data_IF_006873042570
#
_entry.id   IF_006873042570
#
_cell.length_a   1.000
_cell.length_b   1.000
_cell.length_c   1.000
_cell.angle_alpha   90.00
_cell.angle_beta   90.00
_cell.angle_gamma   90.00
#
_symmetry.space_group_name_H-M   'P 1'
#
loop_
_entity.id
_entity.type
_entity.pdbx_description
1 polymer ?
#
# COMPACT_ATOMS: atom_id res chain seq x y z
N UNK A 1 -37.81 -36.10 -50.39
CA UNK A 1 -37.11 -36.19 -49.34
C UNK A 1 -36.23 -34.79 -49.35
N UNK A 2 -36.95 -34.18 -48.51
CA UNK A 2 -36.38 -32.51 -47.95
C UNK A 2 -34.98 -33.11 -46.38
N UNK A 3 -33.95 -32.81 -47.09
CA UNK A 3 -32.55 -32.73 -46.24
C UNK A 3 -32.82 -31.81 -45.22
N UNK A 4 -33.13 -31.73 -43.99
CA UNK A 4 -32.56 -30.78 -43.07
C UNK A 4 -30.97 -30.57 -42.70
N UNK A 5 -30.50 -29.56 -43.19
CA UNK A 5 -29.36 -29.39 -42.11
C UNK A 5 -29.19 -29.01 -41.18
N UNK A 6 -29.35 -29.05 -39.66
CA UNK A 6 -29.04 -28.32 -38.94
C UNK A 6 -27.71 -27.67 -38.32
N UNK A 7 -27.65 -26.41 -38.78
CA UNK A 7 -26.08 -25.94 -38.35
C UNK A 7 -26.04 -25.87 -36.80
N UNK A 8 -25.24 -26.50 -36.18
CA UNK A 8 -24.55 -26.33 -34.68
C UNK A 8 -23.43 -25.27 -34.29
N UNK A 9 -23.89 -23.86 -33.91
CA UNK A 9 -23.22 -23.10 -33.00
C UNK A 9 -22.53 -23.10 -32.17
N UNK A 10 -21.16 -23.61 -32.51
CA UNK A 10 -20.35 -23.81 -31.04
C UNK A 10 -20.21 -23.04 -30.16
N UNK A 11 -20.74 -21.94 -29.12
CA UNK A 11 -20.36 -20.64 -28.64
C UNK A 11 -19.33 -21.25 -28.02
N UNK A 12 -18.13 -20.61 -28.08
CA UNK A 12 -16.76 -20.92 -27.61
C UNK A 12 -17.08 -19.67 -26.42
N UNK A 13 -17.70 -19.72 -25.11
CA UNK A 13 -16.87 -18.55 -24.11
C UNK A 13 -15.81 -18.53 -23.38
N UNK A 14 -14.92 -17.61 -24.15
CA UNK A 14 -13.57 -17.47 -23.69
C UNK A 14 -13.98 -16.67 -22.28
N UNK A 15 -13.24 -17.77 -20.92
CA UNK A 15 -14.12 -17.14 -19.88
C UNK A 15 -12.88 -16.40 -19.56
N UNK A 16 -12.65 -14.82 -20.04
CA UNK A 16 -11.29 -14.18 -19.15
C UNK A 16 -11.84 -13.70 -17.82
N UNK A 17 -11.07 -14.36 -17.58
CA UNK A 17 -10.44 -14.44 -15.34
C UNK A 17 -9.64 -12.90 -15.93
N UNK A 18 -10.70 -11.68 -15.92
CA UNK A 18 -9.62 -10.46 -15.23
C UNK A 18 -9.30 -10.70 -13.89
N UNK A 19 -8.29 -10.82 -13.92
CA UNK A 19 -7.57 -10.71 -12.79
C UNK A 19 -8.63 -9.51 -12.29
N UNK A 20 -8.65 -9.37 -11.03
CA UNK A 20 -9.42 -7.95 -10.31
C UNK A 20 -8.59 -7.29 -10.00
N UNK A 21 -7.63 -6.28 -10.83
CA UNK A 21 -6.58 -4.82 -9.89
C UNK A 21 -7.61 -4.44 -9.43
N UNK A 22 -7.28 -4.48 -8.00
CA UNK A 22 -7.54 -3.82 -6.72
C UNK A 22 -7.64 -2.25 -7.63
N UNK A 23 -8.58 -1.38 -7.83
CA UNK A 23 -8.53 -0.37 -8.08
C UNK A 23 -7.57 0.91 -7.33
N UNK A 24 -6.65 1.46 -7.86
CA UNK A 24 -5.50 2.11 -7.08
C UNK A 24 -4.45 1.69 -6.62
N UNK A 25 -4.12 0.56 -6.54
CA UNK A 25 -2.20 -0.17 -6.62
C UNK A 25 -2.02 -0.35 -8.16
N UNK A 26 -0.56 0.25 -8.49
CA UNK A 26 -0.12 0.55 -9.41
C UNK A 26 1.20 -0.14 -9.13
N UNK A 27 1.85 -1.60 -9.56
CA UNK A 27 3.21 -2.20 -9.75
C UNK A 27 3.87 -0.90 -10.89
N UNK A 28 5.30 -0.22 -10.28
CA UNK A 28 5.58 0.21 -11.16
C UNK A 28 6.49 -0.90 -11.82
N UNK A 29 7.00 -0.82 -13.42
CA UNK A 29 7.99 -1.60 -13.52
C UNK A 29 9.17 -0.92 -13.60
N UNK A 30 10.08 -1.85 -12.95
CA UNK A 30 11.59 -1.76 -12.31
C UNK A 30 12.80 -2.64 -13.32
N UNK A 31 12.09 -3.35 -14.23
CA UNK A 31 12.91 -4.46 -14.92
C UNK A 31 14.19 -3.74 -15.27
N UNK A 32 13.95 -2.62 -16.21
CA UNK A 32 15.01 -2.07 -16.85
C UNK A 32 16.48 -1.26 -15.74
N UNK A 33 16.24 -1.27 -14.02
CA UNK A 33 16.80 -1.08 -12.88
C UNK A 33 17.34 -1.70 -12.35
N UNK A 34 16.76 -3.19 -12.53
CA UNK A 34 17.48 -4.05 -11.76
C UNK A 34 19.05 -4.80 -12.14
N UNK A 35 19.93 -4.92 -11.08
CA UNK A 35 21.24 -4.59 -11.99
C UNK A 35 21.61 -6.67 -11.26
N UNK A 36 20.76 -6.72 -10.77
CA UNK A 36 21.32 -8.41 -9.43
C UNK A 36 20.62 -9.16 -9.60
N UNK A 37 21.31 -10.44 -10.17
CA UNK A 37 20.44 -11.57 -9.57
C UNK A 37 20.73 -12.38 -8.55
N UNK A 38 19.14 -12.81 -7.71
CA UNK A 38 19.39 -13.39 -6.27
C UNK A 38 20.25 -14.31 -6.27
N UNK A 39 20.44 -15.35 -7.48
CA UNK A 39 21.65 -16.55 -7.22
C UNK A 39 22.61 -16.28 -7.74
N UNK A 40 23.21 -14.70 -7.69
CA UNK A 40 24.33 -14.31 -7.73
C UNK A 40 25.03 -14.05 -6.52
N UNK A 41 26.65 -13.83 -6.70
CA UNK A 41 27.07 -13.01 -5.38
C UNK A 41 27.42 -12.11 -5.36
N UNK A 42 27.45 -11.56 -3.96
CA UNK A 42 27.40 -10.40 -3.61
C UNK A 42 28.80 -9.12 -3.94
N UNK A 43 28.31 -8.22 -3.20
CA UNK A 43 29.57 -7.60 -3.55
C UNK A 43 31.44 -7.99 -2.44
N UNK A 44 30.59 -8.58 -1.80
CA UNK A 44 31.39 -10.11 -0.77
C UNK A 44 32.00 -11.21 -1.54
N UNK A 45 31.26 -11.29 -2.15
CA UNK A 45 31.49 -12.57 -3.25
C UNK A 45 30.81 -13.71 -2.51
N UNK A 46 30.18 -13.47 -1.21
CA UNK A 46 29.02 -14.20 -0.51
C UNK A 46 27.77 -14.84 -1.68
N UNK A 47 27.74 -15.63 -1.23
CA UNK A 47 26.12 -15.72 -2.06
C UNK A 47 24.72 -16.13 -1.24
N UNK A 48 24.17 -15.51 -1.87
CA UNK A 48 22.46 -15.53 -1.20
C UNK A 48 21.95 -16.93 -1.71
N UNK A 49 21.31 -18.04 -0.86
CA UNK A 49 21.13 -19.05 -1.55
C UNK A 49 19.22 -18.56 -1.64
N UNK A 50 19.89 -17.88 -3.23
CA UNK A 50 18.70 -17.02 -3.43
C UNK A 50 17.27 -17.62 -4.77
N UNK A 51 17.33 -19.24 -5.15
CA UNK A 51 16.74 -20.01 -5.59
C UNK A 51 15.01 -20.26 -5.51
N UNK A 52 15.34 -19.14 -4.00
CA UNK A 52 13.43 -19.43 -3.32
C UNK A 52 13.26 -18.59 -3.59
N UNK A 53 13.80 -16.75 -3.93
CA UNK A 53 13.14 -15.83 -3.90
C UNK A 53 12.26 -15.68 -5.00
N UNK A 54 11.42 -14.93 -4.12
CA UNK A 54 9.69 -14.67 -5.21
C UNK A 54 10.30 -14.18 -6.49
N UNK A 55 9.40 -13.94 -7.89
CA UNK A 55 9.49 -13.56 -8.61
C UNK A 55 8.14 -13.03 -9.58
N UNK A 56 8.19 -12.36 -10.15
CA UNK A 56 6.74 -12.57 -10.84
C UNK A 56 5.73 -11.63 -10.23
N UNK A 57 4.56 -11.66 -10.68
CA UNK A 57 3.48 -11.03 -9.78
C UNK A 57 3.27 -11.63 -8.64
N UNK A 58 2.90 -10.96 -7.55
CA UNK A 58 2.73 -11.35 -6.09
C UNK A 58 1.90 -10.03 -5.46
N UNK A 59 1.24 -10.72 -4.70
CA UNK A 59 0.52 -10.33 -3.73
C UNK A 59 0.95 -10.09 -1.94
N UNK A 60 1.53 -9.07 -1.50
CA UNK A 60 2.06 -9.17 -0.36
C UNK A 60 1.46 -8.17 0.65
N UNK A 61 0.56 -8.97 1.79
CA UNK A 61 -0.07 -7.89 2.76
C UNK A 61 -1.64 -7.45 1.94
N UNK A 62 -1.96 -7.48 0.78
CA UNK A 62 -3.19 -6.44 0.10
C UNK A 62 -2.80 -6.33 -1.05
N UNK A 63 -1.21 -5.72 -1.52
CA UNK A 63 -0.38 -4.75 -2.22
C UNK A 63 0.12 -5.92 -3.04
N UNK A 64 -0.58 -5.73 -4.40
CA UNK A 64 0.48 -6.22 -5.66
C UNK A 64 1.70 -5.65 -6.23
N UNK A 65 2.83 -6.70 -6.40
CA UNK A 65 3.98 -6.25 -6.94
C UNK A 65 4.24 -7.20 -8.04
N UNK A 66 5.28 -6.63 -8.89
CA UNK A 66 5.70 -7.10 -10.27
C UNK A 66 6.74 -7.35 -9.36
N UNK A 67 7.68 -8.32 -9.40
CA UNK A 67 9.29 -8.46 -8.92
C UNK A 67 9.86 -8.89 -10.49
N UNK A 68 10.63 -8.29 -11.03
CA UNK A 68 11.72 -8.62 -11.78
C UNK A 68 11.74 -10.37 -12.24
N UNK A 69 12.00 -10.48 -13.31
CA UNK A 69 11.95 -12.01 -13.46
C UNK A 69 13.55 -12.66 -14.31
N UNK A 70 13.49 -11.62 -14.79
CA UNK A 70 15.46 -12.19 -16.10
C UNK A 70 15.26 -10.63 -16.89
N UNK A 71 17.01 -10.64 -16.77
CA UNK A 71 17.85 -10.98 -15.63
C UNK A 71 18.38 -11.56 -14.09
N UNK A 72 17.87 -10.06 -14.37
CA UNK A 72 18.05 -9.45 -12.87
C UNK A 72 16.36 -9.54 -12.02
N UNK A 73 16.57 -9.73 -10.40
CA UNK A 73 15.45 -9.66 -9.67
C UNK A 73 15.37 -8.40 -8.92
N UNK A 74 16.73 -7.58 -8.61
CA UNK A 74 16.70 -6.66 -7.56
C UNK A 74 17.64 -5.80 -8.12
N UNK A 75 17.23 -4.35 -7.80
CA UNK A 75 18.91 -2.91 -7.75
C UNK A 75 19.11 -3.47 -6.31
N UNK A 76 20.86 -3.33 -5.94
CA UNK A 76 21.36 -2.87 -5.42
C UNK A 76 22.47 -1.76 -5.30
N UNK A 77 22.94 -1.00 -4.84
CA UNK A 77 23.74 0.16 -4.87
C UNK A 77 25.48 -0.51 -4.99
N UNK A 78 25.36 -1.57 -5.04
CA UNK A 78 26.62 -1.97 -5.19
C UNK A 78 27.09 -3.46 -6.19
N UNK A 79 27.77 -4.29 -6.90
CA UNK A 79 28.36 -4.99 -8.01
C UNK A 79 28.65 -6.08 -7.11
N UNK A 80 28.88 -7.20 -7.80
CA UNK A 80 29.69 -8.35 -7.36
C UNK A 80 31.28 -7.82 -7.48
N UNK A 81 31.62 -8.53 -6.22
CA UNK A 81 32.98 -7.91 -5.87
C UNK A 81 33.78 -6.61 -5.70
N UNK A 82 32.70 -5.69 -5.40
CA UNK A 82 32.51 -4.35 -5.17
C UNK A 82 31.40 -3.74 -4.34
N UNK A 83 31.92 -3.84 -3.11
CA UNK A 83 30.85 -3.35 -1.84
C UNK A 83 30.95 -1.86 -1.88
N UNK A 84 32.27 -1.11 -2.01
CA UNK A 84 31.89 0.27 -2.74
C UNK A 84 31.53 0.94 -0.72
N UNK A 85 32.26 2.48 -1.03
CA UNK A 85 31.91 2.53 0.53
C UNK A 85 30.84 4.63 -0.07
N UNK A 86 30.92 4.82 -1.23
CA UNK A 86 29.88 5.86 -1.87
C UNK A 86 28.37 5.81 -1.38
N UNK A 87 28.19 7.16 -1.90
CA UNK A 87 26.82 7.49 -1.82
C UNK A 87 26.34 6.92 -3.61
N UNK A 88 25.36 6.25 -3.51
CA UNK A 88 24.87 5.84 -4.75
C UNK A 88 22.85 5.85 -4.72
N UNK A 89 22.68 6.23 -5.68
CA UNK A 89 21.30 6.53 -5.81
C UNK A 89 20.51 5.65 -7.27
N UNK A 90 19.62 5.32 -7.07
CA UNK A 90 18.63 4.60 -7.91
C UNK A 90 17.18 5.97 -8.12
N UNK A 91 17.66 6.09 -9.09
CA UNK A 91 15.87 7.22 -9.67
C UNK A 91 15.37 6.45 -10.60
N UNK A 92 13.76 6.45 -9.92
CA UNK A 92 13.02 5.33 -10.46
C UNK A 92 12.14 6.64 -11.36
N UNK A 93 11.46 6.40 -12.51
CA UNK A 93 10.68 6.80 -13.32
C UNK A 93 9.13 6.30 -12.29
N UNK A 94 8.15 7.28 -12.40
CA UNK A 94 6.69 6.34 -12.21
C UNK A 94 5.57 7.45 -12.99
N UNK A 95 5.50 8.60 -12.84
CA UNK A 95 4.69 9.11 -14.03
C UNK A 95 2.96 9.09 -13.65
N UNK A 96 2.69 8.19 -12.27
CA UNK A 96 1.21 8.15 -11.98
C UNK A 96 0.62 9.48 -11.26
N UNK A 97 -0.21 10.38 -11.59
CA UNK A 97 -1.16 11.00 -11.00
C UNK A 97 -2.03 10.79 -9.83
N UNK A 98 -1.83 11.84 -8.87
CA UNK A 98 -2.91 11.01 -7.58
C UNK A 98 -2.61 9.91 -6.52
N UNK A 99 -1.38 9.99 -6.66
CA UNK A 99 -0.27 8.80 -5.74
C UNK A 99 -0.37 9.42 -4.25
N UNK A 100 -1.13 8.63 -3.47
CA UNK A 100 -0.97 8.70 -2.12
C UNK A 100 -0.43 7.89 -0.91
N UNK A 101 0.05 6.97 -1.47
CA UNK A 101 1.06 5.78 -1.21
C UNK A 101 2.42 5.57 -2.23
N UNK A 102 3.14 5.05 -1.29
CA UNK A 102 3.89 3.89 -2.15
C UNK A 102 4.39 2.82 -1.26
N UNK A 103 4.81 2.01 -1.74
CA UNK A 103 5.39 0.34 -1.16
C UNK A 103 6.31 0.33 -1.83
N UNK A 104 7.35 -0.07 -1.24
CA UNK A 104 8.44 -1.05 -1.99
C UNK A 104 8.87 -2.38 -1.25
N UNK A 105 9.40 -3.04 -1.82
CA UNK A 105 10.25 -4.37 -1.07
C UNK A 105 11.70 -4.14 -0.87
N UNK A 106 12.10 -3.42 0.08
CA UNK A 106 13.33 -3.04 0.12
C UNK A 106 14.03 -3.61 1.63
N UNK A 107 15.05 -4.32 1.25
CA UNK A 107 15.81 -4.52 2.52
C UNK A 107 16.82 -4.11 2.52
N UNK A 108 18.09 -4.86 3.19
CA UNK A 108 19.35 -4.46 2.67
C UNK A 108 20.15 -5.42 2.90
N UNK A 109 21.63 -5.34 2.03
CA UNK A 109 22.43 -6.80 2.30
C UNK A 109 23.23 -5.53 3.20
N UNK A 110 23.46 -6.95 4.77
CA UNK A 110 24.40 -6.76 6.08
C UNK A 110 23.29 -5.27 6.79
N UNK A 111 23.10 -4.87 7.48
CA UNK A 111 22.38 -3.73 8.08
C UNK A 111 22.72 -3.51 9.59
N UNK A 112 23.24 -2.87 10.48
CA UNK A 112 22.99 -2.45 11.91
C UNK A 112 21.98 -1.43 12.26
N UNK A 113 21.63 -1.94 13.47
CA UNK A 113 20.90 -1.04 14.07
C UNK A 113 21.67 0.15 14.37
N UNK A 114 21.14 1.34 14.39
CA UNK A 114 21.86 2.63 14.97
C UNK A 114 20.48 3.69 14.96
N UNK A 115 21.40 5.04 15.42
CA UNK A 115 20.26 5.91 15.66
C UNK A 115 19.65 6.49 14.28
N UNK A 116 20.81 6.68 13.45
CA UNK A 116 21.04 7.33 12.12
C UNK A 116 20.96 6.85 10.98
N UNK A 117 20.22 7.75 10.09
CA UNK A 117 19.89 7.05 8.83
C UNK A 117 20.68 6.64 7.83
N UNK A 118 20.60 5.65 7.14
CA UNK A 118 21.92 5.37 5.61
C UNK A 118 21.20 4.79 4.56
N UNK A 119 19.75 4.76 4.76
CA UNK A 119 18.89 5.11 3.86
C UNK A 119 17.71 6.32 3.52
N UNK A 120 17.67 6.78 2.38
CA UNK A 120 16.77 7.89 2.20
C UNK A 120 15.81 7.56 0.70
N UNK A 121 14.34 7.40 0.72
CA UNK A 121 13.52 7.65 0.07
C UNK A 121 12.84 8.79 -0.40
N UNK A 122 13.32 9.37 -1.41
CA UNK A 122 12.98 10.94 -1.78
C UNK A 122 11.76 10.74 -2.94
N UNK A 123 10.87 11.23 -2.35
CA UNK A 123 9.35 11.60 -3.60
C UNK A 123 9.51 12.97 -4.27
N UNK A 124 9.43 13.03 -5.70
CA UNK A 124 9.15 14.37 -6.25
C UNK A 124 8.00 14.13 -6.97
N UNK A 125 7.59 15.22 -7.26
CA UNK A 125 5.97 15.96 -7.75
C UNK A 125 6.18 16.83 -9.02
N UNK A 126 5.33 16.93 -10.07
CA UNK A 126 5.16 17.95 -10.97
C UNK A 126 5.39 19.14 -10.79
N UNK A 127 4.66 19.23 -9.63
CA UNK A 127 3.97 20.56 -9.34
C UNK A 127 5.36 21.06 -8.29
N UNK A 128 6.12 20.21 -8.32
CA UNK A 128 7.01 20.97 -7.03
C UNK A 128 7.19 20.03 -5.53
N UNK A 129 6.00 19.14 -5.53
CA UNK A 129 5.78 18.66 -4.24
C UNK A 129 7.30 17.53 -4.18
N UNK A 130 7.67 17.37 -2.86
CA UNK A 130 8.80 17.00 -2.21
C UNK A 130 9.28 16.45 -1.17
N UNK A 131 8.79 14.84 -1.02
CA UNK A 131 9.35 14.92 0.59
C UNK A 131 10.31 13.62 0.32
N UNK A 132 11.19 13.49 1.81
CA UNK A 132 11.73 12.32 1.78
C UNK A 132 11.76 11.65 3.17
N UNK A 133 11.90 10.74 3.44
CA UNK A 133 11.77 9.57 4.45
C UNK A 133 13.45 8.84 4.64
N UNK A 134 13.69 9.21 5.79
CA UNK A 134 14.66 8.81 6.02
C UNK A 134 14.77 6.85 6.53
N UNK A 135 15.69 5.66 6.04
CA UNK A 135 15.48 4.64 6.55
C UNK A 135 16.59 4.43 8.10
N UNK A 136 15.93 3.92 8.59
CA UNK A 136 17.14 3.69 10.35
C UNK A 136 16.84 1.98 10.42
N UNK A 137 18.35 1.39 10.17
CA UNK A 137 18.11 0.17 10.63
C UNK A 137 17.74 -0.57 12.06
N UNK A 138 17.14 -1.19 12.05
CA UNK A 138 16.21 -1.97 12.89
C UNK A 138 14.81 -1.45 13.38
N UNK A 139 14.29 -0.23 12.82
CA UNK A 139 13.27 0.40 12.76
C UNK A 139 12.43 0.34 11.54
N UNK A 140 13.07 0.50 10.26
CA UNK A 140 12.04 0.58 9.12
C UNK A 140 12.75 -0.32 7.80
N UNK A 141 13.73 -0.62 8.44
CA UNK A 141 14.99 -1.42 6.77
C UNK A 141 15.80 -2.10 7.87
N UNK A 142 16.23 -3.36 7.38
CA UNK A 142 16.84 -4.84 7.95
C UNK A 142 17.30 -5.60 6.75
N UNK A 143 18.51 -6.09 7.67
CA UNK A 143 19.16 -7.11 6.65
C UNK A 143 18.22 -8.37 5.89
N UNK A 144 17.98 -8.56 4.81
CA UNK A 144 17.34 -9.13 3.76
C UNK A 144 17.22 -10.96 4.55
N UNK A 145 18.68 -11.18 5.22
CA UNK A 145 18.32 -12.52 6.33
C UNK A 145 18.59 -12.34 7.50
N UNK A 146 17.92 -13.16 8.27
CA UNK A 146 17.81 -13.24 9.78
C UNK A 146 18.88 -13.36 10.62
N UNK A 147 20.32 -14.23 10.14
CA UNK A 147 21.42 -14.32 10.48
C UNK A 147 22.37 -13.29 10.87
N UNK A 148 22.65 -12.70 11.99
CA UNK A 148 23.94 -12.16 12.08
C UNK A 148 23.85 -10.74 12.33
N UNK A 149 23.27 -10.24 11.57
CA UNK A 149 22.68 -8.85 11.87
C UNK A 149 21.79 -8.27 11.85
N UNK A 150 21.55 -6.79 12.13
CA UNK A 150 19.85 -6.53 11.98
C UNK A 150 18.51 -7.13 11.65
N UNK A 151 17.88 -7.77 12.90
CA UNK A 151 16.64 -8.32 12.20
C UNK A 151 15.28 -8.00 12.85
N UNK A 152 15.45 -6.57 13.52
CA UNK A 152 14.03 -5.99 13.74
C UNK A 152 13.76 -5.17 13.05
N UNK A 153 11.95 -4.71 12.70
CA UNK A 153 11.21 -3.79 12.31
C UNK A 153 10.60 -3.41 13.28
N UNK A 154 9.81 -2.13 12.84
CA UNK A 154 8.70 -1.32 13.86
C UNK A 154 7.66 -2.18 13.70
N UNK A 155 6.98 -3.00 12.75
CA UNK A 155 6.30 -3.44 12.45
C UNK A 155 4.80 -2.68 12.01
N UNK A 156 5.22 -1.27 11.34
CA UNK A 156 4.04 -0.50 11.22
C UNK A 156 4.36 0.39 10.10
N UNK A 157 5.26 1.06 9.90
CA UNK A 157 5.77 1.49 8.51
C UNK A 157 6.59 0.18 7.69
N UNK A 158 7.08 -0.79 8.26
CA UNK A 158 7.68 -1.71 7.62
C UNK A 158 7.16 -3.38 8.12
N UNK A 159 6.59 -4.11 7.55
CA UNK A 159 6.42 -5.27 7.48
C UNK A 159 7.20 -6.56 7.07
N UNK A 160 7.41 -7.49 7.40
CA UNK A 160 7.82 -8.71 6.51
C UNK A 160 6.15 -9.30 6.21
N UNK A 161 6.73 -9.42 4.86
CA UNK A 161 5.65 -9.73 3.94
C UNK A 161 6.26 -11.62 2.97
N UNK A 162 7.60 -11.80 3.43
CA UNK A 162 8.12 -13.11 2.85
C UNK A 162 9.07 -13.39 3.64
N UNK A 163 8.88 -14.97 3.83
CA UNK A 163 9.85 -15.72 4.40
C UNK A 163 10.39 -17.04 3.91
N UNK A 164 11.56 -17.56 3.64
CA UNK A 164 11.90 -18.98 3.45
C UNK A 164 12.57 -20.01 4.62
N UNK A 165 12.72 -21.04 4.62
CA UNK A 165 13.17 -21.76 5.63
C UNK A 165 14.38 -21.36 6.05
N UNK A 166 15.17 -20.68 5.48
CA UNK A 166 16.71 -20.31 5.38
C UNK A 166 17.07 -18.98 6.12
N UNK A 167 16.03 -17.99 6.66
CA UNK A 167 15.96 -17.00 6.71
C UNK A 167 16.20 -15.76 6.27
N UNK A 168 16.04 -16.04 4.94
CA UNK A 168 15.69 -14.69 4.36
C UNK A 168 14.22 -14.03 3.51
N UNK A 169 13.99 -13.51 3.71
CA UNK A 169 12.88 -12.60 3.70
C UNK A 169 12.74 -11.22 2.92
N UNK A 170 11.66 -11.00 2.31
CA UNK A 170 11.49 -9.68 2.12
C UNK A 170 10.54 -9.07 3.22
N UNK A 171 10.85 -7.88 3.22
CA UNK A 171 10.20 -6.52 4.05
C UNK A 171 9.47 -5.48 3.00
N UNK A 172 7.66 -5.20 2.94
CA UNK A 172 7.56 -4.12 2.87
C UNK A 172 7.23 -2.73 3.05
N UNK A 173 7.65 -1.92 3.03
CA UNK A 173 7.89 -0.47 3.68
C UNK A 173 6.29 0.23 2.66
N UNK A 174 6.00 1.06 3.73
CA UNK A 174 4.70 1.91 3.06
C UNK A 174 5.02 2.89 3.34
N UNK A 175 4.66 4.12 2.88
CA UNK A 175 5.35 5.50 2.70
C UNK A 175 3.84 6.47 2.10
N UNK A 176 3.70 6.99 3.68
CA UNK A 176 2.20 8.10 3.04
C UNK A 176 2.77 9.04 2.76
N UNK A 177 2.05 9.83 1.33
CA UNK A 177 2.56 11.23 0.84
C UNK A 177 1.62 11.94 1.47
N UNK A 178 2.56 13.29 1.62
CA UNK A 178 1.78 14.75 1.99
C UNK A 178 0.97 14.80 1.02
N UNK A 179 -0.29 15.62 1.29
CA UNK A 179 -1.55 15.74 0.20
C UNK A 179 -1.37 16.73 -0.77
N UNK A 180 -0.30 17.34 -0.70
CA UNK A 180 -0.04 17.68 -1.60
C UNK A 180 0.17 17.22 -3.08
N UNK A 181 0.83 15.87 -3.13
CA UNK A 181 0.79 14.48 -4.10
C UNK A 181 -0.41 14.30 -4.95
N UNK A 182 -1.11 14.46 -3.90
CA UNK A 182 -2.46 13.90 -4.58
C UNK A 182 -3.23 14.48 -5.77
N UNK A 183 -3.14 16.26 -5.96
CA UNK A 183 -3.19 16.82 -6.84
C UNK A 183 -2.05 17.02 -8.18
N UNK A 184 -1.26 15.96 -8.13
CA UNK A 184 0.29 16.22 -8.80
C UNK A 184 0.53 14.99 -9.73
N UNK A 185 1.50 14.65 -10.67
CA UNK A 185 1.79 13.59 -11.04
C UNK A 185 3.36 12.80 -9.86
N UNK A 186 3.84 12.37 -9.52
CA UNK A 186 4.59 11.28 -8.97
C UNK A 186 5.61 11.17 -9.78
N UNK A 187 6.56 12.24 -10.56
CA UNK A 187 7.53 12.05 -11.09
C UNK A 187 8.35 10.76 -10.74
N UNK A 188 8.85 10.70 -10.19
CA UNK A 188 10.14 9.43 -9.44
C UNK A 188 9.96 9.39 -7.77
N UNK A 189 10.59 8.45 -7.53
CA UNK A 189 11.04 7.81 -6.63
C UNK A 189 12.31 7.60 -6.40
N UNK A 190 13.13 7.95 -5.73
CA UNK A 190 14.88 8.38 -5.27
C UNK A 190 15.10 7.33 -4.24
N UNK A 191 15.79 6.23 -4.42
CA UNK A 191 16.40 5.31 -3.33
C UNK A 191 17.89 5.74 -3.36
N UNK A 192 18.54 6.61 -2.01
CA UNK A 192 19.83 7.00 -1.93
C UNK A 192 20.23 6.26 -0.87
N UNK A 193 21.73 5.67 -1.34
CA UNK A 193 22.01 4.96 -0.23
C UNK A 193 23.24 5.21 0.50
N UNK A 194 23.70 5.34 1.73
CA UNK A 194 24.90 6.36 1.42
C UNK A 194 26.13 5.87 1.66
N UNK A 195 25.80 4.63 1.59
CA UNK A 195 27.55 3.59 2.33
C UNK A 195 27.82 3.70 3.63
N UNK A 196 27.15 4.51 4.43
CA UNK A 196 27.64 4.53 5.76
C UNK A 196 28.28 3.60 6.30
N UNK A 197 27.20 2.28 6.48
CA UNK A 197 27.84 1.17 6.85
C UNK A 197 28.49 0.59 6.52
N UNK A 198 29.13 -0.48 7.01
CA UNK A 198 30.38 -1.22 6.67
C UNK A 198 29.90 -2.55 5.58
N UNK A 199 29.42 -2.31 4.55
CA UNK A 199 29.15 -3.18 3.43
C UNK A 199 27.65 -3.44 3.35
N UNK A 200 27.03 -1.96 3.87
CA UNK A 200 25.34 -2.25 4.16
C UNK A 200 25.26 -1.71 2.73
N UNK A 201 24.30 -2.46 2.41
CA UNK A 201 23.81 -1.77 0.24
C UNK A 201 22.22 -2.63 0.29
N UNK A 202 21.71 -0.92 -0.18
CA UNK A 202 20.35 -1.44 -0.75
C UNK A 202 19.74 -2.28 -1.54
N UNK A 203 18.32 -2.85 -1.54
CA UNK A 203 17.93 -4.40 -2.29
C UNK A 203 16.61 -3.98 -2.45
N UNK A 204 16.33 -3.24 -3.46
CA UNK A 204 14.86 -3.20 -3.77
C UNK A 204 14.71 -4.20 -5.27
N UNK A 205 13.42 -5.17 -4.18
CA UNK A 205 12.87 -5.97 -5.66
C UNK A 205 11.56 -5.28 -6.14
N UNK A 206 10.79 -4.56 -5.62
CA UNK A 206 9.59 -4.06 -6.42
C UNK A 206 9.21 -2.98 -5.30
N UNK A 207 8.33 -2.04 -6.75
CA UNK A 207 7.79 -0.92 -5.81
C UNK A 207 6.31 -0.57 -6.67
N UNK A 208 5.54 -0.49 -5.72
CA UNK A 208 4.02 -0.33 -6.04
C UNK A 208 3.61 1.26 -5.61
N UNK A 209 2.83 1.97 -6.22
CA UNK A 209 2.00 3.26 -5.82
C UNK A 209 0.50 2.94 -5.93
N UNK A 210 -0.01 3.42 -4.76
CA UNK A 210 -1.36 3.64 -4.51
C UNK A 210 -1.89 4.97 -4.55
N UNK A 211 -2.79 5.08 -5.45
CA UNK A 211 -3.48 6.32 -6.09
C UNK A 211 -4.70 6.48 -5.22
N UNK A 212 -5.27 7.73 -5.15
CA UNK A 212 -6.77 7.64 -4.15
C UNK A 212 -8.15 7.50 -5.12
N UNK A 213 -8.01 6.88 -6.55
CA UNK A 213 -8.91 6.03 -6.85
C UNK A 213 -9.66 5.34 -6.20
N UNK A 214 -10.46 5.82 -5.40
CA UNK A 214 -11.01 5.28 -4.49
C UNK A 214 -13.04 5.32 -5.35
N UNK A 215 -13.40 4.33 -5.83
CA UNK A 215 -14.54 4.54 -6.64
C UNK A 215 -15.60 4.95 -5.49
N UNK A 216 -16.40 5.87 -5.74
CA UNK A 216 -17.53 5.56 -4.72
C UNK A 216 -18.87 5.06 -5.42
N UNK A 217 -19.01 3.98 -4.08
CA UNK A 217 -20.28 3.71 -4.22
C UNK A 217 -21.44 4.28 -4.47
N UNK A 218 -21.74 3.68 -6.01
CA UNK A 218 -22.81 4.03 -6.56
C UNK A 218 -23.85 3.40 -5.96
N UNK A 219 -25.08 4.31 -5.84
CA UNK A 219 -26.24 3.40 -5.69
C UNK A 219 -26.63 3.03 -3.90
N UNK A 220 -25.65 3.17 -3.27
CA UNK A 220 -25.59 3.61 -1.72
C UNK A 220 -26.54 4.91 -1.07
N UNK A 221 -27.52 4.81 -0.20
CA UNK A 221 -28.47 5.61 0.45
C UNK A 221 -27.94 6.17 1.82
N UNK A 222 -27.43 7.55 2.35
CA UNK A 222 -26.72 7.52 3.80
C UNK A 222 -28.02 8.10 4.20
N UNK A 223 -28.05 7.68 5.45
CA UNK A 223 -28.89 7.93 6.54
C UNK A 223 -28.61 7.76 7.86
N UNK A 224 -28.47 9.51 8.70
CA UNK A 224 -28.13 9.13 9.97
C UNK A 224 -28.43 9.73 10.85
N UNK A 225 -28.55 9.36 11.86
CA UNK A 225 -29.43 9.66 13.69
C UNK A 225 -28.66 11.11 13.89
N UNK A 226 -29.32 11.69 14.56
CA UNK A 226 -28.77 12.65 15.20
C UNK A 226 -27.36 12.41 15.83
N UNK A 227 -26.49 13.41 16.46
CA UNK A 227 -25.50 13.43 17.60
C UNK A 227 -25.71 13.22 18.67
N UNK A 228 -25.62 12.69 19.48
CA UNK A 228 -25.92 12.48 21.19
C UNK A 228 -24.52 12.46 21.67
N UNK A 229 -24.45 13.25 22.54
CA UNK A 229 -23.58 13.00 23.70
C UNK A 229 -23.67 11.66 24.65
N UNK A 230 -23.09 11.20 24.71
CA UNK A 230 -22.47 9.70 26.03
C UNK A 230 -21.71 10.02 27.02
N UNK A 231 -22.73 10.24 28.27
CA UNK A 231 -21.75 11.10 29.43
C UNK A 231 -21.12 10.17 30.09
N UNK A 232 -21.61 8.78 30.13
CA UNK A 232 -21.11 7.61 30.67
C UNK A 232 -19.24 7.50 30.10
N UNK A 233 -19.05 7.52 28.87
CA UNK A 233 -18.40 7.60 27.95
C UNK A 233 -17.04 8.90 27.89
N UNK A 234 -17.94 9.52 27.70
CA UNK A 234 -17.58 11.28 27.46
C UNK A 234 -17.19 11.64 26.38
N UNK A 235 -18.21 10.72 24.96
CA UNK A 235 -18.21 10.70 23.92
C UNK A 235 -19.39 11.64 23.12
N UNK A 236 -19.29 11.78 21.64
CA UNK A 236 -20.59 11.50 21.20
C UNK A 236 -20.79 10.42 20.08
N UNK A 237 -22.04 10.48 20.09
CA UNK A 237 -22.10 8.91 19.11
C UNK A 237 -23.32 9.41 17.62
N UNK A 238 -23.13 8.96 17.05
CA UNK A 238 -24.50 8.32 15.70
C UNK A 238 -24.05 7.43 15.23
N UNK A 239 -25.66 6.90 15.10
CA UNK A 239 -25.62 5.56 13.76
C UNK A 239 -25.87 6.14 12.51
N UNK A 240 -24.75 5.29 11.56
CA UNK A 240 -25.56 5.85 10.03
C UNK A 240 -25.18 4.52 9.32
N UNK A 241 -26.82 4.52 8.57
CA UNK A 241 -26.97 3.93 8.25
C UNK A 241 -27.10 4.21 6.32
N UNK A 242 -26.19 2.77 6.06
CA UNK A 242 -25.84 2.66 4.26
C UNK A 242 -27.20 1.48 4.41
N UNK A 243 -27.50 2.19 2.95
CA UNK A 243 -28.41 0.96 2.22
C UNK A 243 -28.11 1.27 0.70
N UNK A 244 -28.07 -0.49 0.24
CA UNK A 244 -27.54 -0.39 -0.99
C UNK A 244 -29.28 -0.18 -1.95
N UNK A 245 -29.43 0.94 -2.62
CA UNK A 245 -30.37 1.06 -3.52
C UNK A 245 -30.63 0.79 -4.76
N UNK A 246 -29.63 0.37 -5.12
CA UNK A 246 -29.47 0.14 -6.58
C UNK A 246 -29.40 -1.44 -6.72
N UNK A 247 -29.44 -2.33 -8.04
CA UNK A 247 -30.10 -3.18 -8.32
C UNK A 247 -29.15 -4.23 -8.11
N UNK A 248 -27.37 -3.88 -7.96
CA UNK A 248 -26.48 -5.21 -7.76
C UNK A 248 -26.38 -4.72 -6.70
N UNK A 249 -25.23 -6.26 -6.31
CA UNK A 249 -24.78 -6.06 -5.15
C UNK A 249 -23.63 -4.87 -5.39
N UNK A 250 -23.11 -4.12 -4.01
CA UNK A 250 -21.89 -3.63 -4.11
C UNK A 250 -20.96 -4.61 -3.32
N UNK A 251 -19.40 -4.58 -4.33
CA UNK A 251 -19.04 -5.43 -3.32
C UNK A 251 -17.98 -4.68 -2.52
N UNK A 252 -17.58 -5.42 -1.04
CA UNK A 252 -16.35 -4.84 -0.26
C UNK A 252 -14.98 -5.43 -0.89
N UNK A 253 -14.30 -4.75 0.05
CA UNK A 253 -14.31 -3.70 1.60
C UNK A 253 -15.05 -2.39 1.40
N UNK A 254 -15.55 -2.15 1.87
CA UNK A 254 -16.70 -0.90 2.26
C UNK A 254 -15.96 0.33 3.24
N UNK A 255 -15.53 1.49 2.94
CA UNK A 255 -15.29 2.40 3.57
C UNK A 255 -16.59 3.35 3.97
N UNK A 256 -16.77 3.89 5.18
CA UNK A 256 -17.27 5.57 5.02
C UNK A 256 -16.31 6.16 5.87
N UNK A 257 -16.20 7.30 5.40
CA UNK A 257 -15.01 8.20 5.14
C UNK A 257 -16.09 9.42 5.54
N UNK A 258 -15.56 9.99 6.37
CA UNK A 258 -15.68 11.56 7.13
C UNK A 258 -15.27 12.61 6.47
N UNK A 259 -15.27 13.07 4.94
CA UNK A 259 -14.70 14.57 4.90
C UNK A 259 -15.19 15.37 5.43
N UNK A 260 -14.43 16.56 5.74
CA UNK A 260 -14.58 17.74 6.49
C UNK A 260 -14.90 17.86 7.93
N UNK A 261 -14.49 16.67 8.79
CA UNK A 261 -14.48 16.23 10.23
C UNK A 261 -13.24 17.61 10.77
N UNK A 262 -14.05 18.79 11.47
CA UNK A 262 -13.23 19.67 12.23
C UNK A 262 -12.05 19.00 12.60
N UNK A 263 -10.68 19.68 12.79
CA UNK A 263 -9.67 19.04 13.35
C UNK A 263 -9.51 18.92 14.49
N UNK A 264 -10.42 19.52 15.20
CA UNK A 264 -10.89 19.62 17.12
C UNK A 264 -11.55 18.38 17.32
N UNK A 265 -12.10 17.85 16.20
CA UNK A 265 -12.79 16.47 16.57
C UNK A 265 -12.20 15.15 15.89
N UNK A 266 -11.62 14.39 16.60
CA UNK A 266 -11.54 13.33 17.08
C UNK A 266 -12.42 11.99 16.42
N UNK A 267 -12.47 11.04 15.08
CA UNK A 267 -13.35 10.21 15.24
C UNK A 267 -12.42 8.97 15.83
N UNK A 268 -13.41 8.48 17.28
CA UNK A 268 -12.37 7.69 17.89
C UNK A 268 -12.62 5.79 17.81
N UNK A 269 -13.35 5.81 17.02
CA UNK A 269 -13.23 4.59 16.68
C UNK A 269 -12.88 4.08 15.08
N UNK A 270 -12.21 5.02 14.30
CA UNK A 270 -12.05 4.80 13.37
C UNK A 270 -10.92 2.99 12.90
N UNK A 271 -11.10 2.61 11.97
CA UNK A 271 -10.15 1.51 11.81
C UNK A 271 -8.34 2.22 10.92
N UNK A 272 -8.77 2.60 10.62
CA UNK A 272 -7.43 3.43 10.24
C UNK A 272 -7.57 4.69 9.45
N UNK A 273 -6.50 5.17 9.28
CA UNK A 273 -5.74 6.97 9.06
C UNK A 273 -6.20 6.42 7.16
N UNK A 274 -7.08 7.65 6.42
CA UNK A 274 -6.74 7.53 4.98
C UNK A 274 -6.19 8.96 4.37
N UNK A 275 -5.41 8.82 3.26
CA UNK A 275 -4.15 9.84 2.81
C UNK A 275 -5.58 10.68 1.71
N UNK A 276 -6.84 9.67 1.05
CA UNK A 276 -7.28 10.02 -0.11
C UNK A 276 -8.08 10.99 0.21
N UNK A 277 -8.57 11.49 1.18
CA UNK A 277 -9.91 12.33 1.95
C UNK A 277 -9.55 13.56 3.45
N UNK A 278 -9.97 14.03 2.92
CA UNK A 278 -9.53 15.59 4.26
C UNK A 278 -10.76 15.24 4.90
N UNK A 279 -10.75 15.37 6.58
CA UNK A 279 -9.35 15.56 6.95
C UNK A 279 -8.39 13.95 6.70
N UNK A 280 -7.34 14.40 6.55
CA UNK A 280 -6.58 12.85 6.58
C UNK A 280 -6.83 12.22 7.99
N UNK A 281 -6.76 10.65 7.67
CA UNK A 281 -6.89 9.65 9.21
C UNK A 281 -8.43 9.56 9.24
N UNK A 282 -9.82 10.07 8.83
CA UNK A 282 -11.28 10.32 9.27
C UNK A 282 -11.44 8.83 8.29
N UNK A 283 -11.50 8.13 9.05
CA UNK A 283 -11.73 6.83 7.83
C UNK A 283 -12.39 5.88 8.96
N UNK A 284 -13.64 5.16 8.24
CA UNK A 284 -13.96 3.85 9.76
C UNK A 284 -14.40 3.24 8.43
N UNK A 285 -14.41 1.40 8.88
CA UNK A 285 -14.61 0.47 7.56
C UNK A 285 -15.99 -0.01 8.23
N UNK A 286 -16.88 0.15 7.04
CA UNK A 286 -18.15 -0.69 7.23
C UNK A 286 -18.29 -1.94 7.35
N UNK A 287 -18.83 -2.63 8.77
CA UNK A 287 -18.72 -4.09 9.68
C UNK A 287 -19.40 -5.12 8.44
N UNK A 288 -19.11 -5.02 7.51
CA UNK A 288 -19.17 -6.61 6.74
C UNK A 288 -17.77 -7.52 7.00
N UNK A 289 -18.72 -8.74 6.62
CA UNK A 289 -17.69 -10.06 6.68
C UNK A 289 -16.74 -9.53 5.51
N UNK A 290 -15.70 -9.86 5.62
CA UNK A 290 -14.59 -10.04 4.85
C UNK A 290 -15.26 -10.67 3.35
N UNK A 291 -14.99 -9.86 1.99
CA UNK A 291 -15.56 -10.97 0.78
C UNK A 291 -16.97 -10.12 0.87
N UNK A 292 -17.78 -10.07 1.82
CA UNK A 292 -19.30 -10.12 1.43
C UNK A 292 -19.38 -8.64 0.46
N UNK A 293 -20.37 -8.57 -0.13
CA UNK A 293 -21.62 -7.76 -0.73
C UNK A 293 -22.53 -7.21 -0.17
N UNK A 294 -22.80 -5.98 -0.38
CA UNK A 294 -23.49 -5.18 0.31
C UNK A 294 -24.40 -5.59 -0.72
N UNK A 295 -25.76 -6.80 -0.20
CA UNK A 295 -26.80 -7.18 -1.76
C UNK A 295 -28.08 -5.44 -1.56
N UNK A 296 -28.82 -5.71 -3.09
CA UNK A 296 -29.68 -4.92 -3.37
C UNK A 296 -31.03 -4.60 -2.30
N UNK A 297 -31.49 -3.95 -2.13
CA UNK A 297 -32.20 -3.41 -0.75
C UNK A 297 -31.86 -3.79 0.82
N UNK A 298 -30.80 -4.14 0.80
CA UNK A 298 -29.99 -4.59 2.40
C UNK A 298 -29.25 -3.02 3.18
N UNK A 299 -29.29 -3.11 4.44
CA UNK A 299 -28.88 -2.06 4.96
C UNK A 299 -27.89 -2.63 6.68
N UNK A 300 -26.89 -1.84 6.25
CA UNK A 300 -25.79 -1.77 7.50
C UNK A 300 -25.89 -0.84 7.97
N UNK A 301 -25.42 -0.60 9.78
CA UNK A 301 -25.50 0.13 10.29
C UNK A 301 -24.00 0.39 10.87
N UNK A 302 -23.17 1.64 10.91
CA UNK A 302 -22.16 2.28 11.25
C UNK A 302 -21.84 3.07 12.11
N UNK A 303 -21.50 2.77 13.51
CA UNK A 303 -21.91 3.35 14.48
C UNK A 303 -20.38 4.45 14.95
N UNK A 304 -20.45 5.26 14.85
CA UNK A 304 -19.54 6.35 14.66
C UNK A 304 -19.49 6.95 16.29
N UNK A 305 -18.22 6.84 16.80
CA UNK A 305 -17.61 7.73 18.27
C UNK A 305 -17.29 9.05 17.64
N UNK A 306 -17.06 9.63 18.53
CA UNK A 306 -16.32 10.93 18.60
C UNK A 306 -15.96 11.88 19.46
N UNK A 307 -14.18 12.26 19.57
CA UNK A 307 -14.39 12.88 20.69
C UNK A 307 -13.74 14.21 20.17
N UNK A 308 -14.45 15.01 21.39
CA UNK A 308 -14.27 16.63 21.08
C UNK A 308 -14.21 17.55 22.18
N UNK A 309 -13.12 17.73 22.63
CA UNK A 309 -12.80 18.20 24.00
C UNK A 309 -12.90 19.62 24.10
N UNK A 310 -13.37 20.37 22.42
CA UNK A 310 -13.28 21.41 22.32
C UNK A 310 -14.73 22.51 22.41
N UNK A 311 -16.06 21.03 22.74
CA UNK A 311 -17.21 22.26 22.29
C UNK A 311 -17.62 22.48 20.69
N UNK A 312 -17.14 22.17 19.95
CA UNK A 312 -17.20 22.02 18.25
C UNK A 312 -18.10 21.72 17.85
N UNK A 313 -18.73 22.29 16.54
CA UNK A 313 -19.79 22.04 16.06
C UNK A 313 -19.09 20.44 15.32
N UNK A 314 -19.89 19.23 15.81
CA UNK A 314 -19.64 17.80 14.96
C UNK A 314 -20.14 17.60 13.83
N UNK A 315 -19.33 18.17 12.57
CA UNK A 315 -20.10 18.12 11.56
C UNK A 315 -19.16 17.76 10.45
N UNK A 316 -19.44 16.82 9.18
CA UNK A 316 -18.51 16.32 8.12
C UNK A 316 -19.55 15.76 7.23
N UNK A 317 -18.70 15.61 5.66
CA UNK A 317 -19.75 15.50 4.25
C UNK A 317 -19.32 14.03 4.56
N UNK A 318 -21.04 13.22 4.14
CA UNK A 318 -20.17 11.79 4.33
C UNK A 318 -20.49 10.91 2.87
N UNK A 319 -18.78 10.07 2.74
CA UNK A 319 -19.24 9.07 1.58
C UNK A 319 -18.89 8.33 2.07
N UNK A 320 -18.96 7.38 1.11
CA UNK A 320 -18.98 5.96 0.82
C UNK A 320 -18.02 5.17 -0.29
N UNK A 321 -16.67 4.35 0.14
CA UNK A 321 -16.05 3.57 -1.10
C UNK A 321 -15.37 2.38 -0.97
N UNK A 322 -15.13 1.83 -2.11
CA UNK A 322 -15.37 0.71 -2.48
C UNK A 322 -13.71 1.04 -2.27
N UNK A 323 -12.60 -0.13 -1.98
CA UNK A 323 -11.60 -0.46 -2.36
C UNK A 323 -10.24 0.75 -2.33
N UNK A 324 -9.88 1.34 -0.97
CA UNK A 324 -9.10 2.40 -0.82
C UNK A 324 -7.45 1.61 -1.02
N UNK A 325 -7.23 0.85 -1.64
CA UNK A 325 -6.08 0.07 -1.49
C UNK A 325 -5.18 -0.03 -0.20
N UNK A 326 -4.99 -1.38 0.16
CA UNK A 326 -4.37 -1.28 1.69
C UNK A 326 -5.65 -1.62 2.34
N UNK A 327 -5.44 -3.56 2.31
CA UNK A 327 -6.72 -4.27 3.85
C UNK A 327 -5.35 -3.91 4.43
N UNK A 328 -6.03 -4.24 6.16
CA UNK A 328 -5.25 -4.59 7.05
C UNK A 328 -4.39 -6.01 6.99
#
# INVERSE_FOLDING_TARGET
MKADFSVSYLILAIAFTAASSRAGEIPIDISALVNVLWTSPFCDNSIVNGSTFPSGSQNYGGVPFDIPTNPNNYWSGSVAGNCGSGTVSLTIPVGVSGVTSVFTLLNTFRSEAGPDPYLYVTFTGSGGASATRPLVGGVNVRNYNSGGYTSTINNTSTIQVWTNGDGQRLDRQEYILPAAFASQVLTSVIITDTGSYDLSRAMLSALTVSTCSAYVAEGITISSSKIFYDPTNRIYRQNVALTNAGTMAVNGPLFFILQDLPSAVTLVNKWEATACFAPIGSRYTVPLPEGSALAPNTTVVVKLAFSDPSGATISYTPLVAGSLGGTP
#
